data_IF_666416737768
#
_entry.id   IF_666416737768
#
_cell.length_a   1.000
_cell.length_b   1.000
_cell.length_c   1.000
_cell.angle_alpha   90.00
_cell.angle_beta   90.00
_cell.angle_gamma   90.00
#
_symmetry.space_group_name_H-M   'P 1'
#
loop_
_entity.id
_entity.type
_entity.pdbx_description
1 polymer ?
#
# COMPACT_ATOMS: atom_id res chain seq x y z
N UNK A 1 -8.99 -4.01 8.70
CA UNK A 1 -9.94 -3.19 7.71
C UNK A 1 -9.47 -2.28 7.26
N UNK A 2 -8.83 -1.26 6.98
CA UNK A 2 -8.23 -0.27 5.71
C UNK A 2 -7.59 -1.27 4.86
N UNK A 3 -6.12 -1.55 5.01
CA UNK A 3 -5.63 -2.44 4.25
C UNK A 3 -6.35 -3.93 3.40
N UNK A 4 -7.17 -4.26 4.38
CA UNK A 4 -7.95 -5.28 4.04
C UNK A 4 -9.19 -4.57 3.55
N UNK A 5 -9.51 -3.80 2.79
CA UNK A 5 -10.07 -3.06 1.60
C UNK A 5 -11.68 -2.62 2.17
N UNK A 6 -11.27 -2.50 3.82
CA UNK A 6 -12.77 -1.70 4.23
C UNK A 6 -12.91 -0.47 4.01
N UNK A 7 -14.05 0.51 3.74
CA UNK A 7 -14.29 1.56 3.21
C UNK A 7 -14.10 2.74 4.79
N UNK A 8 -13.45 3.86 4.68
CA UNK A 8 -13.54 4.91 5.60
C UNK A 8 -14.44 5.05 6.33
N UNK A 9 -15.67 4.80 5.90
CA UNK A 9 -16.70 5.27 6.79
C UNK A 9 -17.35 4.37 7.30
N UNK A 10 -17.04 2.90 7.25
CA UNK A 10 -17.02 1.56 7.57
C UNK A 10 -16.19 1.31 9.11
N UNK A 11 -14.88 1.83 8.57
CA UNK A 11 -13.66 1.52 10.15
C UNK A 11 -13.91 2.81 10.66
N UNK A 12 -14.52 4.10 10.28
CA UNK A 12 -14.81 5.30 11.36
C UNK A 12 -16.01 4.59 12.37
N UNK A 13 -17.18 3.87 11.77
CA UNK A 13 -17.83 3.36 12.64
C UNK A 13 -17.60 1.77 13.29
N UNK A 14 -16.39 1.15 12.80
CA UNK A 14 -16.50 0.10 13.47
C UNK A 14 -15.24 0.36 15.05
N UNK A 15 -14.68 1.74 14.79
CA UNK A 15 -13.31 2.41 15.58
C UNK A 15 -14.39 3.39 16.52
N UNK A 16 -15.58 4.19 16.49
CA UNK A 16 -16.18 4.93 16.63
C UNK A 16 -15.35 6.16 16.72
N UNK A 17 -14.51 6.23 15.69
CA UNK A 17 -13.83 8.30 15.58
C UNK A 17 -14.32 8.35 14.50
N UNK A 18 -14.36 9.85 13.71
CA UNK A 18 -15.00 10.41 13.00
C UNK A 18 -13.87 10.00 11.90
N UNK A 19 -14.65 10.31 10.78
CA UNK A 19 -14.02 10.25 9.12
C UNK A 19 -12.89 10.63 9.03
N UNK A 20 -12.82 12.23 9.34
CA UNK A 20 -11.81 12.88 9.55
C UNK A 20 -10.64 12.67 9.87
N UNK A 21 -10.71 11.88 10.93
CA UNK A 21 -9.19 11.26 11.97
C UNK A 21 -9.06 10.28 11.23
N UNK A 22 -9.91 9.54 10.26
CA UNK A 22 -9.48 8.27 9.35
C UNK A 22 -8.53 8.78 8.74
N UNK A 23 -9.39 9.35 8.02
CA UNK A 23 -8.31 10.35 6.91
C UNK A 23 -7.03 10.34 7.03
N UNK A 24 -6.81 11.49 8.27
CA UNK A 24 -5.91 12.22 8.43
C UNK A 24 -4.38 10.74 8.82
N UNK A 25 -5.37 10.07 9.65
CA UNK A 25 -4.24 8.67 10.08
C UNK A 25 -3.61 7.74 8.65
N UNK A 26 -4.74 7.79 7.19
CA UNK A 26 -4.49 7.19 6.68
C UNK A 26 -3.70 8.19 5.55
N UNK A 27 -3.41 9.49 5.35
CA UNK A 27 -2.55 10.60 4.76
C UNK A 27 -0.96 9.95 5.15
N UNK A 28 -1.10 10.31 6.59
CA UNK A 28 0.32 10.29 7.63
C UNK A 28 1.11 8.17 7.47
N UNK A 29 -0.31 7.63 7.19
CA UNK A 29 0.63 6.23 6.71
C UNK A 29 0.95 6.37 5.47
N UNK A 30 0.45 7.05 4.68
CA UNK A 30 0.53 7.08 2.63
C UNK A 30 1.81 7.65 3.32
N UNK A 31 2.21 8.84 3.42
CA UNK A 31 2.99 9.63 3.79
C UNK A 31 4.44 8.72 4.23
N UNK A 32 4.28 7.94 5.11
CA UNK A 32 5.70 7.34 5.67
C UNK A 32 5.40 5.35 4.98
N UNK A 33 4.20 5.42 4.07
CA UNK A 33 4.96 4.26 3.12
C UNK A 33 5.94 4.91 2.00
N UNK A 34 5.16 6.39 1.64
CA UNK A 34 5.83 6.50 0.32
C UNK A 34 7.83 7.06 0.34
N UNK A 35 8.10 7.70 2.06
CA UNK A 35 9.31 7.75 2.57
C UNK A 35 10.08 6.51 2.10
N UNK A 36 9.40 5.19 2.87
CA UNK A 36 9.89 3.53 3.24
C UNK A 36 10.36 3.74 1.92
N UNK A 37 9.34 3.72 1.18
CA UNK A 37 9.60 3.14 -0.82
C UNK A 37 10.36 4.08 -1.08
N UNK A 38 11.11 5.05 -1.56
CA UNK A 38 11.51 6.25 -1.51
C UNK A 38 13.19 5.66 -1.31
N UNK A 39 12.99 5.15 -0.46
CA UNK A 39 14.44 5.26 0.62
C UNK A 39 14.54 3.87 0.31
N UNK A 40 14.40 2.68 0.32
CA UNK A 40 14.45 1.49 -0.36
C UNK A 40 14.32 1.25 -1.60
N UNK A 41 13.50 1.65 -2.80
CA UNK A 41 14.10 1.55 -3.71
C UNK A 41 14.92 2.99 -4.63
N UNK A 42 15.95 2.93 -4.39
CA UNK A 42 16.94 3.70 -4.99
C UNK A 42 18.38 2.99 -4.82
N UNK A 43 18.82 3.43 -6.12
CA UNK A 43 20.05 2.49 -7.03
C UNK A 43 20.06 0.68 -6.81
N UNK A 44 18.65 0.31 -6.69
CA UNK A 44 19.03 -1.33 -7.10
C UNK A 44 19.51 -1.89 -7.85
N UNK A 45 20.74 -2.45 -7.81
CA UNK A 45 21.34 -3.40 -8.55
C UNK A 45 21.07 -4.38 -8.92
N UNK A 46 19.80 -4.78 -9.02
CA UNK A 46 18.98 -5.72 -9.79
C UNK A 46 20.12 -6.20 -11.08
N UNK A 47 19.69 -8.26 -11.10
CA UNK A 47 20.42 -8.52 -12.40
C UNK A 47 18.86 -8.77 -12.85
N UNK A 48 19.38 -9.08 -14.32
CA UNK A 48 17.81 -9.11 -15.47
C UNK A 48 16.35 -9.95 -14.98
N UNK A 49 17.05 -10.75 -14.30
CA UNK A 49 16.43 -12.20 -14.04
C UNK A 49 15.39 -11.89 -12.72
N UNK A 50 16.33 -11.14 -11.85
CA UNK A 50 15.39 -10.56 -10.55
C UNK A 50 13.91 -9.51 -11.02
N UNK A 51 14.49 -8.42 -12.03
CA UNK A 51 13.41 -7.96 -12.53
C UNK A 51 12.31 -8.69 -12.86
N UNK A 52 12.48 -9.85 -13.70
CA UNK A 52 11.99 -10.92 -14.39
C UNK A 52 10.66 -11.21 -13.48
N UNK A 53 11.45 -12.06 -12.60
CA UNK A 53 10.53 -12.70 -11.25
C UNK A 53 9.99 -11.53 -10.53
N UNK A 54 10.30 -9.95 -10.49
CA UNK A 54 9.60 -9.07 -9.55
C UNK A 54 8.33 -8.68 -10.76
N UNK A 55 8.28 -8.98 -11.78
CA UNK A 55 6.84 -8.75 -13.11
C UNK A 55 6.23 -9.82 -12.91
N UNK A 56 6.67 -11.20 -12.59
CA UNK A 56 6.33 -12.09 -13.14
C UNK A 56 5.09 -12.38 -11.85
N UNK A 57 5.69 -11.92 -10.73
CA UNK A 57 4.72 -12.02 -9.32
C UNK A 57 3.59 -10.88 -9.49
N UNK A 58 4.13 -9.42 -10.11
CA UNK A 58 3.27 -8.54 -10.15
C UNK A 58 1.65 -8.91 -11.14
N UNK A 59 2.23 -10.01 -12.29
CA UNK A 59 1.26 -10.27 -13.34
C UNK A 59 0.32 -9.92 -12.82
N UNK A 60 -1.01 -9.45 -13.31
CA UNK A 60 -2.48 -9.36 -12.99
C UNK A 60 -2.79 -11.15 -12.95
N UNK A 61 -3.65 -10.89 -12.02
CA UNK A 61 -4.45 -12.21 -12.09
C UNK A 61 -5.48 -12.15 -13.56
N UNK A 62 -4.66 -13.39 -14.40
CA UNK A 62 -5.15 -13.92 -15.68
C UNK A 62 -6.56 -14.64 -15.03
N UNK A 63 -7.87 -13.97 -15.50
CA UNK A 63 -8.75 -14.74 -15.32
C UNK A 63 -8.83 -16.16 -16.23
N UNK A 64 -9.22 -17.07 -14.98
CA UNK A 64 -9.69 -18.22 -15.80
C UNK A 64 -10.64 -18.22 -15.63
#
# INVERSE_FOLDING_TARGET
MLPEKGSIRGVARATGHSKDTICRWLEIAGTHAEEVTTYFLKNLNLTGVEVDEIWSYIKKSKKM
#
